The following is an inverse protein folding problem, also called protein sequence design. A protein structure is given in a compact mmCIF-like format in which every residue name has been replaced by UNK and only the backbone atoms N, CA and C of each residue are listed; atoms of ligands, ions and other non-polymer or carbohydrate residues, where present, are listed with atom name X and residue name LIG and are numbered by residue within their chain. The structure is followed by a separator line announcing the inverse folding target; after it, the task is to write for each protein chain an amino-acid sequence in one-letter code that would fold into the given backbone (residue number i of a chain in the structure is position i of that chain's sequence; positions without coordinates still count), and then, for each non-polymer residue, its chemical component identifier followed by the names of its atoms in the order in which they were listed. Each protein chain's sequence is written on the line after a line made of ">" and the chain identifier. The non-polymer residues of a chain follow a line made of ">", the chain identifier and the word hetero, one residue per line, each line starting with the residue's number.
data_IF_961595496300
#
_entry.id   IF_961595496300
#
_cell.length_a   1.000
_cell.length_b   1.000
_cell.length_c   1.000
_cell.angle_alpha   90.00
_cell.angle_beta   90.00
_cell.angle_gamma   90.00
#
_symmetry.space_group_name_H-M   'P 1'
#
loop_
_entity.id
_entity.type
_entity.pdbx_description
1 polymer ?
#
# COMPACT_ATOMS: atom_id res chain seq x y z
N UNK A 1 -6.56 -13.44 -5.81
CA UNK A 1 -6.19 -11.82 -5.11
C UNK A 1 -6.95 -11.34 -4.44
N UNK A 2 -6.04 -10.69 -3.53
CA UNK A 2 -7.00 -9.99 -1.92
C UNK A 2 -6.64 -8.70 -2.55
N UNK A 3 -7.53 -7.71 -2.56
CA UNK A 3 -7.47 -6.71 -3.07
C UNK A 3 -7.87 -5.49 -1.28
N UNK A 4 -7.05 -4.68 -1.05
CA UNK A 4 -7.21 -4.02 0.14
C UNK A 4 -7.52 -2.58 -0.11
N UNK A 5 -8.93 -1.51 -0.29
CA UNK A 5 -9.13 -0.39 -0.74
C UNK A 5 -10.18 0.00 0.59
N UNK A 6 -9.67 1.11 1.19
CA UNK A 6 -10.28 1.28 2.52
C UNK A 6 -11.37 2.51 2.53
N UNK A 7 -10.79 3.14 0.96
CA UNK A 7 -12.04 4.53 0.75
C UNK A 7 -13.24 4.02 0.21
N UNK A 8 -14.42 4.75 0.79
CA UNK A 8 -15.71 4.21 0.60
C UNK A 8 -16.01 4.30 -0.93
N UNK A 9 -15.21 5.50 -1.68
CA UNK A 9 -15.76 5.85 -2.77
C UNK A 9 -14.98 4.98 -3.71
N UNK A 10 -13.49 4.31 -3.39
CA UNK A 10 -13.07 3.90 -4.60
C UNK A 10 -13.26 2.62 -4.34
N UNK A 11 -13.91 2.30 -3.36
CA UNK A 11 -14.76 0.80 -3.53
C UNK A 11 -15.90 0.51 -4.01
N UNK A 12 -16.50 1.58 -4.73
CA UNK A 12 -17.65 1.30 -5.35
C UNK A 12 -16.68 0.94 -7.13
N UNK A 13 -16.09 1.91 -6.94
CA UNK A 13 -15.08 1.77 -8.80
C UNK A 13 -14.73 0.19 -8.68
N UNK A 14 -14.02 -0.31 -7.43
CA UNK A 14 -13.06 -1.37 -7.61
C UNK A 14 -14.38 -2.43 -7.70
N UNK A 15 -15.51 -2.19 -7.26
CA UNK A 15 -16.40 -3.63 -6.87
C UNK A 15 -16.90 -3.83 -8.12
N UNK A 16 -17.20 -2.51 -8.76
CA UNK A 16 -17.93 -2.24 -10.45
C UNK A 16 -16.84 -2.76 -11.00
N UNK A 17 -15.77 -2.74 -11.41
CA UNK A 17 -14.60 -2.80 -12.12
C UNK A 17 -14.16 -4.52 -12.00
N UNK A 18 -14.58 -4.84 -11.25
CA UNK A 18 -14.35 -6.50 -10.96
C UNK A 18 -15.64 -7.24 -11.51
N UNK A 19 -16.85 -6.86 -10.94
CA UNK A 19 -18.03 -6.99 -11.68
C UNK A 19 -17.96 -7.12 -13.15
N UNK A 20 -17.55 -5.91 -13.94
CA UNK A 20 -17.82 -5.80 -15.54
C UNK A 20 -16.81 -6.52 -15.86
N UNK A 21 -16.03 -7.15 -15.53
CA UNK A 21 -14.62 -7.49 -16.31
C UNK A 21 -14.21 -9.49 -15.80
N UNK A 22 -15.34 -10.01 -15.28
CA UNK A 22 -16.02 -11.30 -14.44
C UNK A 22 -14.68 -12.05 -13.53
N UNK A 23 -14.30 -11.33 -12.80
CA UNK A 23 -13.52 -11.21 -11.93
C UNK A 23 -13.72 -11.54 -10.02
N UNK A 24 -15.19 -11.89 -10.10
CA UNK A 24 -15.34 -11.70 -8.92
C UNK A 24 -15.33 -13.28 -7.82
N UNK A 25 -15.14 -14.76 -8.97
CA UNK A 25 -14.54 -15.41 -8.52
C UNK A 25 -13.06 -15.71 -8.02
N UNK A 26 -11.95 -14.58 -8.96
CA UNK A 26 -10.70 -14.04 -8.14
C UNK A 26 -10.18 -13.25 -7.75
N UNK A 27 -11.05 -11.92 -7.52
CA UNK A 27 -10.53 -11.33 -6.24
C UNK A 27 -11.40 -10.81 -5.30
N UNK A 28 -11.00 -11.09 -4.11
CA UNK A 28 -11.46 -11.06 -2.65
C UNK A 28 -10.96 -9.54 -2.47
N UNK A 29 -12.60 -8.73 -1.88
CA UNK A 29 -12.09 -7.14 -1.39
C UNK A 29 -11.95 -7.42 0.15
N UNK A 30 -10.83 -6.66 0.50
CA UNK A 30 -10.84 -6.47 2.09
C UNK A 30 -10.86 -4.67 1.79
N UNK A 31 -12.17 -4.30 2.43
CA UNK A 31 -11.94 -2.65 2.82
C UNK A 31 -11.31 -2.38 4.34
N UNK A 32 -10.62 -3.31 4.95
CA UNK A 32 -9.91 -3.04 6.13
C UNK A 32 -8.34 -2.34 5.64
N UNK A 33 -8.24 -1.09 5.96
CA UNK A 33 -6.51 -0.95 5.57
C UNK A 33 -5.47 -1.51 6.56
N UNK A 34 -4.34 -1.33 5.95
CA UNK A 34 -3.09 -1.87 6.58
C UNK A 34 -2.13 -0.81 6.86
N UNK A 35 -1.75 -1.07 7.98
CA UNK A 35 -0.44 -0.66 8.96
C UNK A 35 0.08 -1.44 9.78
N UNK A 36 1.01 -0.37 10.34
CA UNK A 36 1.98 -1.45 11.44
C UNK A 36 1.14 -1.62 12.95
N UNK A 37 0.31 -1.61 12.96
CA UNK A 37 -0.17 -2.17 14.11
C UNK A 37 -1.50 -3.44 13.78
N UNK A 38 -1.18 -4.26 14.58
CA UNK A 38 -2.23 -5.39 14.71
C UNK A 38 -3.75 -5.45 14.31
N UNK A 39 -4.28 -4.14 14.92
CA UNK A 39 -5.45 -4.02 14.70
C UNK A 39 -6.03 -2.61 15.60
N UNK A 40 -6.92 -1.89 15.33
CA UNK A 40 -7.50 -0.71 15.83
C UNK A 40 -8.42 0.23 15.37
N UNK A 41 -9.30 1.16 15.72
CA UNK A 41 -9.70 2.18 14.87
C UNK A 41 -8.70 3.42 14.79
N UNK A 42 -8.30 3.70 13.40
CA UNK A 42 -8.23 4.75 13.15
C UNK A 42 -8.39 5.61 11.92
N UNK A 43 -8.05 6.83 11.88
CA UNK A 43 -8.63 7.65 10.93
C UNK A 43 -8.22 7.99 9.89
N UNK A 44 -8.92 7.74 8.99
CA UNK A 44 -8.73 7.30 7.56
C UNK A 44 -9.06 9.28 6.97
N UNK A 45 -7.96 9.91 6.33
CA UNK A 45 -8.40 10.92 5.65
C UNK A 45 -7.98 10.94 4.31
N UNK A 46 -8.96 11.87 3.76
CA UNK A 46 -9.23 11.68 2.29
C UNK A 46 -9.48 13.11 1.64
N UNK A 47 -8.58 13.98 0.66
CA UNK A 47 -9.23 14.68 -0.12
C UNK A 47 -10.12 14.91 -0.21
N UNK A 48 -11.39 14.11 -0.75
CA UNK A 48 -12.91 14.34 -0.48
C UNK A 48 -13.46 12.63 -1.34
N UNK A 49 -14.20 12.85 -1.24
CA UNK A 49 -15.42 11.62 -1.99
C UNK A 49 -15.29 12.03 -3.38
N UNK A 50 -14.25 11.53 -4.49
CA UNK A 50 -14.00 11.13 -5.38
C UNK A 50 -13.70 9.99 -6.05
N UNK A 51 -14.74 8.84 -6.64
CA UNK A 51 -14.53 7.60 -7.33
C UNK A 51 -13.40 7.89 -8.10
N UNK A 52 -12.58 6.84 -7.59
CA UNK A 52 -11.09 6.45 -7.87
C UNK A 52 -9.75 7.59 -7.59
N UNK A 53 -10.71 8.26 -6.59
CA UNK A 53 -9.24 9.48 -6.30
C UNK A 53 -7.93 8.68 -5.16
N UNK A 54 -7.18 9.45 -5.47
CA UNK A 54 -5.72 9.12 -4.84
C UNK A 54 -5.71 10.11 -3.24
N UNK A 55 -4.71 10.31 -2.91
CA UNK A 55 -4.35 11.18 -1.85
C UNK A 55 -4.68 11.06 -0.81
N UNK A 56 -5.13 9.41 -0.27
CA UNK A 56 -5.85 9.10 1.06
C UNK A 56 -5.10 9.17 2.32
N UNK A 57 -5.10 8.98 3.52
CA UNK A 57 -4.13 8.88 4.40
C UNK A 57 -4.33 8.42 5.44
N UNK A 58 -3.71 6.80 6.09
CA UNK A 58 -4.35 6.44 7.05
C UNK A 58 -3.80 6.49 8.04
N UNK A 59 -4.04 6.94 9.87
CA UNK A 59 -3.25 6.50 10.80
C UNK A 59 -2.93 7.74 10.97
N UNK A 60 -2.44 8.58 9.92
CA UNK A 60 -0.89 9.97 9.92
C UNK A 60 -1.73 11.14 9.61
N UNK A 61 -0.91 12.00 9.82
CA UNK A 61 -1.34 13.57 9.51
C UNK A 61 -0.58 13.97 8.33
N UNK A 62 0.14 13.31 7.36
CA UNK A 62 0.81 13.43 6.52
C UNK A 62 0.50 13.15 5.01
N UNK A 63 0.64 13.17 3.49
CA UNK A 63 0.50 12.65 2.57
C UNK A 63 1.32 12.15 1.96
N UNK A 64 1.21 11.61 0.69
CA UNK A 64 2.41 11.30 -0.20
C UNK A 64 3.64 11.61 -0.08
N UNK A 65 4.24 13.06 0.16
CA UNK A 65 5.19 13.63 0.07
C UNK A 65 5.83 14.00 1.88
N UNK A 66 5.36 13.33 2.56
CA UNK A 66 5.75 13.41 3.88
C UNK A 66 5.12 14.73 4.71
N UNK A 67 4.60 16.16 3.79
CA UNK A 67 3.79 16.98 4.43
C UNK A 67 2.42 16.91 4.96
N UNK A 68 2.18 17.78 6.01
CA UNK A 68 1.05 18.01 6.33
C UNK A 68 -0.36 17.60 5.22
N UNK A 69 -0.77 16.91 6.07
CA UNK A 69 -2.32 16.72 4.72
C UNK A 69 -3.52 17.32 5.54
N UNK A 70 -4.43 18.30 4.83
CA UNK A 70 -5.86 18.93 5.22
C UNK A 70 -6.62 18.27 4.50
N UNK A 71 -7.08 16.78 5.04
CA UNK A 71 -8.20 16.16 4.51
C UNK A 71 -9.38 17.52 4.60
N UNK A 72 -9.90 17.28 3.29
CA UNK A 72 -12.13 17.41 3.22
C UNK A 72 -12.68 16.70 4.14
N UNK A 73 -12.66 15.31 4.73
CA UNK A 73 -13.13 14.39 4.87
C UNK A 73 -11.98 13.28 5.71
N UNK A 74 -12.82 13.12 6.83
CA UNK A 74 -12.15 11.67 7.53
C UNK A 74 -13.19 11.36 8.86
N UNK A 75 -13.11 9.99 8.76
CA UNK A 75 -13.88 9.11 9.32
C UNK A 75 -12.59 8.34 10.29
N UNK A 76 -13.59 7.42 11.42
CA UNK A 76 -12.85 6.32 11.86
C UNK A 76 -13.13 4.44 11.14
N UNK A 77 -12.03 4.30 10.91
CA UNK A 77 -12.28 2.98 10.21
C UNK A 77 -11.13 1.93 10.94
N UNK A 78 -11.47 0.57 11.57
CA UNK A 78 -10.85 -0.34 11.59
C UNK A 78 -9.72 -0.83 10.68
N UNK A 79 -8.95 -0.53 10.98
CA UNK A 79 -7.15 -1.47 10.39
C UNK A 79 -6.85 -2.52 11.05
N UNK A 80 -5.98 -3.00 10.74
CA UNK A 80 -5.22 -4.45 10.60
C UNK A 80 -3.64 -4.21 10.44
N UNK A 81 -3.02 -4.91 10.48
CA UNK A 81 -1.51 -5.49 9.96
C UNK A 81 -1.59 -6.33 9.18
N UNK A 82 -0.60 -6.57 8.44
CA UNK A 82 0.02 -8.19 7.66
C UNK A 82 0.14 -9.16 8.56
N UNK A 83 1.04 -8.64 9.77
CA UNK A 83 1.07 -9.73 10.15
C UNK A 83 -0.01 -10.63 11.27
N UNK A 84 -1.05 -9.93 11.57
CA UNK A 84 -2.27 -10.05 11.95
C UNK A 84 -3.21 -10.79 11.07
N UNK A 85 -3.49 -10.36 10.12
CA UNK A 85 -4.07 -11.53 8.98
C UNK A 85 -3.20 -12.84 8.76
N UNK A 86 -2.06 -12.68 8.53
CA UNK A 86 -1.63 -14.12 8.52
C UNK A 86 -1.48 -15.02 9.53
N UNK A 87 -1.14 -14.50 10.51
CA UNK A 87 -0.66 -15.09 12.18
C UNK A 87 -2.42 -16.03 12.54
N UNK A 88 -3.29 -15.56 11.90
CA UNK A 88 -4.63 -15.84 12.14
C UNK A 88 -5.56 -16.38 10.79
N UNK A 89 -4.09 -17.04 10.20
CA UNK A 89 -5.09 -17.47 8.73
C UNK A 89 -6.12 -17.01 8.37
N UNK A 90 -6.15 -15.61 8.62
CA UNK A 90 -7.31 -14.87 7.40
C UNK A 90 -6.75 -14.91 6.45
N UNK A 91 -5.72 -14.66 5.93
CA UNK A 91 -5.09 -14.66 4.51
C UNK A 91 -3.71 -16.13 4.30
N UNK A 92 -3.60 -15.87 3.43
CA UNK A 92 -2.72 -17.29 3.06
C UNK A 92 -1.58 -16.24 2.32
N UNK A 93 -0.32 -16.77 2.73
CA UNK A 93 0.82 -15.97 2.81
C UNK A 93 0.96 -15.63 0.89
N UNK A 94 1.18 -14.87 0.39
CA UNK A 94 1.01 -14.73 -1.27
C UNK A 94 2.42 -14.79 -2.05
N UNK A 95 2.15 -15.01 -2.90
CA UNK A 95 3.65 -15.12 -3.76
C UNK A 95 4.07 -13.67 -4.47
N UNK A 96 2.80 -12.74 -4.69
CA UNK A 96 3.60 -11.11 -4.95
C UNK A 96 2.69 -10.17 -4.37
N UNK A 97 2.90 -9.09 -3.58
CA UNK A 97 2.66 -8.43 -2.99
C UNK A 97 2.80 -7.11 -4.34
N UNK A 98 1.91 -6.07 -4.03
CA UNK A 98 1.83 -4.90 -4.45
C UNK A 98 1.17 -3.54 -3.26
N UNK A 99 2.39 -2.89 -3.03
CA UNK A 99 1.80 -1.82 -2.37
C UNK A 99 1.92 -0.39 -3.00
N UNK A 100 0.75 -0.16 -3.02
CA UNK A 100 0.51 1.66 -3.82
C UNK A 100 0.02 2.48 -2.66
N UNK A 101 -0.28 2.90 -1.84
CA UNK A 101 -0.47 3.65 -0.99
C UNK A 101 0.06 5.23 -1.60
N UNK A 102 -0.82 5.97 -0.49
CA UNK A 102 -0.27 7.48 0.09
C UNK A 102 0.93 7.94 0.85
N UNK A 103 2.07 7.10 1.01
CA UNK A 103 2.59 7.75 2.13
C UNK A 103 3.32 6.80 3.33
N UNK A 104 2.16 5.64 3.24
CA UNK A 104 2.50 5.07 4.50
C UNK A 104 2.91 3.30 4.14
N UNK A 105 3.35 3.44 2.81
CA UNK A 105 4.03 2.21 2.77
C UNK A 105 5.11 1.41 3.24
N UNK A 106 5.89 2.18 4.45
CA UNK A 106 6.99 1.51 5.10
C UNK A 106 6.16 1.11 6.49
N UNK A 107 4.97 1.26 6.90
CA UNK A 107 4.42 1.31 7.88
C UNK A 107 3.50 -0.13 7.44
N UNK A 108 3.11 -0.11 6.10
CA UNK A 108 2.23 -1.74 5.92
C UNK A 108 3.58 -2.68 5.56
N UNK A 109 4.96 -2.51 5.50
CA UNK A 109 5.94 -3.34 5.24
C UNK A 109 6.03 -4.01 6.95
N UNK A 110 6.53 -2.78 7.38
CA UNK A 110 6.63 -2.94 9.02
C UNK A 110 5.35 -4.14 9.61
N UNK A 111 4.50 -3.29 9.14
CA UNK A 111 3.18 -4.43 9.84
C UNK A 111 3.16 -6.09 9.21
N UNK A 112 3.88 -6.23 7.95
CA UNK A 112 3.86 -7.43 7.81
C UNK A 112 5.32 -8.22 8.06
N UNK A 113 6.47 -7.63 8.40
CA UNK A 113 7.87 -7.98 8.45
C UNK A 113 8.17 -8.99 9.20
N UNK A 114 7.27 -9.71 10.01
CA UNK A 114 7.38 -11.10 10.61
C UNK A 114 7.21 -12.29 9.35
N UNK A 115 6.18 -11.98 8.22
CA UNK A 115 6.33 -13.18 7.01
C UNK A 115 7.36 -12.87 5.54
N UNK A 116 7.90 -11.64 5.60
CA UNK A 116 8.54 -10.83 4.72
C UNK A 116 10.08 -11.44 4.45
N UNK A 117 10.28 -12.47 5.37
CA UNK A 117 11.03 -13.63 4.88
C UNK A 117 10.66 -15.03 4.60
N UNK A 118 8.90 -14.80 4.42
CA UNK A 118 8.69 -16.33 3.76
C UNK A 118 9.65 -16.64 2.64
N UNK A 119 9.50 -17.76 2.30
CA UNK A 119 9.88 -18.34 0.76
C UNK A 119 9.01 -18.27 -0.09
N UNK A 120 7.70 -18.83 0.24
CA UNK A 120 6.84 -18.42 -0.92
C UNK A 120 6.74 -16.95 -1.14
N UNK A 121 7.05 -15.98 -0.44
CA UNK A 121 6.80 -14.28 -1.10
C UNK A 121 7.91 -14.34 -2.22
N UNK A 122 8.00 -13.88 -3.23
CA UNK A 122 8.82 -14.06 -4.33
C UNK A 122 9.44 -12.62 -4.84
N UNK A 123 8.58 -11.71 -5.16
CA UNK A 123 8.57 -10.19 -5.43
C UNK A 123 7.49 -9.34 -4.70
N UNK A 124 8.18 -7.87 -4.57
CA UNK A 124 7.19 -6.87 -3.78
C UNK A 124 7.71 -6.05 -4.91
N UNK A 125 6.10 -5.24 -5.28
CA UNK A 125 6.23 -4.14 -5.84
C UNK A 125 5.72 -2.94 -5.05
N UNK A 126 6.32 -2.15 -4.85
CA UNK A 126 6.35 -0.64 -4.13
C UNK A 126 6.01 0.23 -4.84
N UNK A 127 5.22 1.37 -4.75
CA UNK A 127 5.41 2.93 -5.10
C UNK A 127 6.23 3.29 -3.99
N UNK A 128 7.21 4.46 -4.44
CA UNK A 128 7.95 5.61 -3.71
C UNK A 128 8.27 6.63 -4.17
N UNK A 129 7.64 7.36 -3.50
CA UNK A 129 8.07 9.22 -3.31
C UNK A 129 9.96 9.54 -2.68
N UNK A 130 10.21 9.72 -3.71
CA UNK A 130 11.93 9.89 -3.38
C UNK A 130 12.28 11.27 -2.84
N UNK A 131 11.16 11.94 -2.76
CA UNK A 131 11.39 13.07 -2.03
C UNK A 131 11.02 13.04 -0.53
N UNK A 132 9.97 11.84 -0.48
CA UNK A 132 9.87 11.61 1.09
C UNK A 132 10.54 10.86 1.73
N UNK A 133 12.18 11.28 1.81
CA UNK A 133 13.75 10.47 2.02
C UNK A 133 13.40 9.42 3.28
N UNK A 134 12.85 9.60 4.05
CA UNK A 134 12.88 8.83 5.43
C UNK A 134 11.73 7.56 5.25
N UNK A 135 10.57 7.72 4.83
CA UNK A 135 9.97 6.90 4.11
C UNK A 135 10.04 5.66 3.22
N UNK A 136 11.32 6.41 2.31
CA UNK A 136 11.48 5.56 1.34
C UNK A 136 12.85 4.79 1.47
N UNK A 137 13.71 5.19 2.12
CA UNK A 137 14.47 4.80 3.23
C UNK A 137 14.03 3.79 3.96
N UNK A 138 13.28 3.65 4.87
CA UNK A 138 12.81 3.02 5.85
C UNK A 138 12.10 1.91 4.76
N UNK A 139 11.67 2.14 3.81
CA UNK A 139 11.01 0.71 2.91
C UNK A 139 12.16 -0.01 2.68
N UNK A 140 13.10 0.80 1.78
CA UNK A 140 14.21 0.05 1.06
C UNK A 140 14.53 -0.94 2.56
N UNK A 141 14.88 -0.12 3.28
CA UNK A 141 15.51 -1.23 4.66
C UNK A 141 15.05 -2.13 5.28
N UNK A 142 13.42 -2.43 5.26
CA UNK A 142 12.69 -3.28 5.43
C UNK A 142 12.68 -4.24 4.63
N UNK A 143 13.18 -4.24 3.75
CA UNK A 143 12.94 -5.18 1.91
C UNK A 143 14.31 -5.98 1.85
N UNK A 144 15.37 -4.84 1.90
CA UNK A 144 16.64 -5.37 2.18
C UNK A 144 16.95 -6.68 3.48
N UNK A 145 16.29 -6.22 4.82
CA UNK A 145 16.63 -6.57 6.41
C UNK A 145 15.66 -8.20 5.68
N UNK A 146 14.93 -8.42 5.20
CA UNK A 146 14.13 -9.54 4.66
C UNK A 146 14.68 -9.97 3.51
N UNK A 147 16.07 -10.04 3.53
CA UNK A 147 16.16 -11.04 1.72
C UNK A 147 15.71 -10.18 0.97
N UNK A 148 15.54 -9.26 0.41
CA UNK A 148 14.69 -8.94 -0.71
C UNK A 148 16.10 -7.97 -1.52
N UNK A 149 15.83 -7.92 -2.71
CA UNK A 149 17.33 -7.11 -3.66
C UNK A 149 16.39 -6.36 -4.72
N UNK A 150 17.12 -5.21 -4.83
CA UNK A 150 16.14 -4.43 -6.07
C UNK A 150 16.13 -4.82 -7.31
N UNK A 151 15.25 -5.43 -8.35
CA UNK A 151 15.67 -5.48 -9.85
C UNK A 151 15.61 -4.11 -11.05
N UNK A 152 14.68 -3.34 -10.55
CA UNK A 152 14.24 -2.09 -10.81
C UNK A 152 13.56 -1.44 -10.65
N UNK A 153 13.85 -0.01 -10.96
CA UNK A 153 12.38 0.95 -11.10
C UNK A 153 12.22 1.58 -11.54
N UNK A 154 10.84 2.06 -12.01
CA UNK A 154 10.54 2.95 -13.25
C UNK A 154 9.29 3.65 -12.62
N UNK A 155 9.00 4.58 -13.66
CA UNK A 155 7.64 5.26 -13.81
C UNK A 155 7.25 5.38 -15.11
N UNK A 156 6.34 6.22 -14.95
CA UNK A 156 5.63 6.15 -16.87
C UNK A 156 6.36 7.79 -17.03
N UNK A 157 6.56 7.82 -18.18
CA UNK A 157 7.17 8.91 -18.98
C UNK A 157 6.10 10.11 -18.58
N UNK A 158 5.01 10.07 -18.72
CA UNK A 158 4.42 11.25 -17.94
C UNK A 158 4.91 12.10 -16.76
N UNK A 159 5.54 10.99 -16.16
CA UNK A 159 5.79 11.59 -14.94
C UNK A 159 7.66 12.39 -14.51
N UNK A 160 8.23 12.17 -15.95
CA UNK A 160 9.34 12.98 -16.55
C UNK A 160 9.00 14.49 -16.47
N UNK A 161 8.05 14.96 -16.75
CA UNK A 161 7.94 16.38 -16.74
C UNK A 161 6.67 16.70 -15.71
N UNK A 162 7.01 16.02 -14.93
CA UNK A 162 5.79 16.61 -13.80
C UNK A 162 6.44 16.92 -12.45
N UNK A 163 5.95 18.33 -11.89
CA UNK A 163 6.93 18.99 -11.05
C UNK A 163 6.46 18.52 -10.19
N UNK A 164 5.29 17.72 -9.59
CA UNK A 164 4.74 16.90 -8.92
C UNK A 164 4.88 15.02 -8.54
N UNK A 165 5.22 14.70 -9.22
CA UNK A 165 5.05 12.99 -9.68
C UNK A 165 6.76 13.26 -9.99
N UNK A 166 7.37 13.45 -10.70
CA UNK A 166 8.90 13.40 -10.95
C UNK A 166 9.36 12.42 -9.85
N UNK A 167 9.21 12.76 -8.88
CA UNK A 167 9.98 11.70 -7.83
C UNK A 167 9.35 10.39 -7.86
N UNK A 168 7.86 9.91 -7.85
CA UNK A 168 7.32 9.08 -7.56
C UNK A 168 7.95 7.68 -8.69
N UNK A 169 8.37 6.66 -7.81
CA UNK A 169 8.76 5.23 -9.25
C UNK A 169 8.24 3.99 -8.49
N UNK A 170 7.75 3.29 -9.11
CA UNK A 170 7.38 1.87 -9.21
C UNK A 170 8.86 1.11 -9.01
N UNK A 171 9.05 0.44 -7.50
CA UNK A 171 10.33 -0.28 -7.35
C UNK A 171 9.42 -1.79 -7.36
N UNK A 172 10.61 -2.49 -7.90
CA UNK A 172 10.44 -4.24 -8.18
C UNK A 172 11.59 -4.79 -7.44
N UNK A 173 11.26 -5.31 -6.12
CA UNK A 173 11.97 -6.26 -5.51
C UNK A 173 11.80 -7.71 -5.55
N UNK A 174 12.48 -8.15 -5.72
CA UNK A 174 13.07 -9.76 -5.81
C UNK A 174 13.49 -10.35 -4.46
N UNK A 175 12.47 -11.45 -3.97
CA UNK A 175 13.25 -11.99 -3.05
C UNK A 175 15.05 -13.06 -3.69
N UNK A 176 15.67 -12.84 -2.70
CA UNK A 176 17.11 -13.14 -2.86
C UNK A 176 16.85 -14.67 -2.87
N UNK A 177 17.81 -15.65 -3.79
CA UNK A 177 17.87 -17.10 -3.63
C UNK A 177 18.88 -17.66 -2.63
#
# INVERSE_FOLDING_TARGET
>A
IFAFEPSTSNLRVLSRNISINNFSNKIIINQTPLFDKDFGFQKLNEEGFNEGGALNAFSVDYGYDGKKFNPKNSYNIYGTSINFLLSNNILEIPDYIKIDVDGIEDLILKGGEKYLKHEKIKSILIELNESFVDQTSNSINILKKNNFELLYKKHSKEFDTSEKYSSIYNYVFKKKN
#
